data_IF_827036491969
#
_entry.id   IF_827036491969
#
_cell.length_a   1.000
_cell.length_b   1.000
_cell.length_c   1.000
_cell.angle_alpha   90.00
_cell.angle_beta   90.00
_cell.angle_gamma   90.00
#
_symmetry.space_group_name_H-M   'P 1'
#
loop_
_entity.id
_entity.type
_entity.pdbx_description
1 polymer ?
#
# COMPACT_ATOMS: atom_id res chain seq x y z
N UNK A 1 5.90 -18.08 21.59
CA UNK A 1 5.16 -19.19 20.96
C UNK A 1 5.81 -19.28 19.16
N UNK A 2 6.02 -20.58 18.60
CA UNK A 2 6.55 -20.54 17.49
C UNK A 2 5.28 -20.66 16.56
N UNK A 3 5.43 -19.48 15.59
CA UNK A 3 4.23 -18.89 14.88
C UNK A 3 4.08 -20.53 14.07
N UNK A 4 2.69 -21.14 14.25
CA UNK A 4 2.37 -21.80 13.52
C UNK A 4 2.12 -21.00 11.57
N UNK A 5 2.84 -21.82 11.19
CA UNK A 5 2.89 -21.92 9.77
C UNK A 5 1.62 -21.77 8.80
N UNK A 6 0.83 -21.14 8.99
CA UNK A 6 -0.56 -21.28 8.20
C UNK A 6 -0.24 -21.14 6.16
N UNK A 7 -0.32 -22.07 5.83
CA UNK A 7 -0.66 -22.61 4.02
C UNK A 7 -0.81 -20.68 3.83
N UNK A 8 -0.33 -19.69 3.78
CA UNK A 8 -0.65 -18.49 3.45
C UNK A 8 -0.28 -18.27 2.02
N UNK A 9 -1.48 -17.78 1.25
CA UNK A 9 -1.68 -17.61 0.23
C UNK A 9 -0.44 -16.36 -0.34
N UNK A 10 1.10 -16.75 -1.19
CA UNK A 10 2.10 -15.91 -1.28
C UNK A 10 1.72 -14.17 -1.57
N UNK A 11 0.44 -13.61 -1.26
CA UNK A 11 0.13 -12.43 -1.70
C UNK A 11 1.18 -11.44 -1.19
N UNK A 12 1.48 -11.29 0.08
CA UNK A 12 1.67 -10.07 0.81
C UNK A 12 2.52 -10.60 2.16
N UNK A 13 3.64 -9.37 2.40
CA UNK A 13 4.61 -9.81 3.42
C UNK A 13 4.04 -9.35 4.61
N UNK A 14 4.31 -10.13 5.79
CA UNK A 14 4.27 -9.50 6.99
C UNK A 14 4.02 -8.24 7.24
N UNK A 15 3.48 -7.47 7.76
CA UNK A 15 3.43 -6.37 8.29
C UNK A 15 3.66 -6.34 9.85
N UNK A 16 5.13 -6.11 10.99
CA UNK A 16 5.30 -6.67 11.94
C UNK A 16 4.43 -4.95 12.71
N UNK A 17 4.16 -4.17 12.53
CA UNK A 17 3.16 -3.13 13.09
C UNK A 17 1.73 -2.75 12.69
N UNK A 18 0.79 -3.41 12.71
CA UNK A 18 -0.15 -2.44 11.98
C UNK A 18 -1.23 -1.91 12.98
N UNK A 19 -1.52 -1.26 12.78
CA UNK A 19 -2.35 0.14 13.87
C UNK A 19 -3.47 1.16 13.07
N UNK A 20 -3.97 1.99 13.46
CA UNK A 20 -5.12 2.87 12.82
C UNK A 20 -4.43 4.36 12.48
N UNK A 21 -3.39 4.71 12.85
CA UNK A 21 -2.42 5.63 12.36
C UNK A 21 -1.28 5.01 11.51
N UNK A 22 -1.83 4.68 10.29
CA UNK A 22 -0.98 4.57 9.42
C UNK A 22 -0.87 5.03 7.63
N UNK A 23 -1.93 6.51 7.85
CA UNK A 23 -2.16 6.99 6.76
C UNK A 23 -1.00 7.90 6.41
N UNK A 24 0.19 6.82 6.30
CA UNK A 24 1.84 7.60 5.58
C UNK A 24 1.36 7.69 3.94
N UNK A 25 2.77 8.26 3.11
CA UNK A 25 3.29 7.90 2.20
C UNK A 25 4.55 7.52 2.63
N UNK A 26 5.26 7.12 1.63
CA UNK A 26 6.65 6.53 1.23
C UNK A 26 6.86 7.37 -0.21
N UNK A 27 7.96 8.25 -0.29
CA UNK A 27 8.69 8.68 -1.40
C UNK A 27 10.08 8.70 -1.86
N UNK A 28 10.60 7.51 -3.07
CA UNK A 28 11.60 7.66 -3.44
C UNK A 28 12.19 8.36 -4.46
N UNK A 29 13.12 8.31 -4.76
CA UNK A 29 13.71 9.01 -5.69
C UNK A 29 15.16 9.25 -6.14
N UNK A 30 15.65 9.23 -7.11
CA UNK A 30 17.48 9.19 -7.28
C UNK A 30 18.06 9.81 -6.44
N UNK A 31 19.19 9.31 -6.24
CA UNK A 31 20.17 9.98 -5.52
C UNK A 31 20.54 11.13 -5.89
N UNK A 32 20.94 12.47 -5.06
CA UNK A 32 21.35 13.48 -5.60
C UNK A 32 20.10 14.84 -6.62
N UNK A 33 18.94 14.27 -6.69
CA UNK A 33 17.76 15.10 -6.47
C UNK A 33 17.53 16.38 -6.07
N UNK A 34 17.93 17.51 -6.93
CA UNK A 34 17.84 19.30 -6.47
C UNK A 34 16.41 19.24 -5.93
N UNK A 35 15.86 20.49 -5.20
CA UNK A 35 14.80 20.88 -4.64
C UNK A 35 14.14 21.46 -6.58
N UNK A 36 15.08 22.02 -6.82
CA UNK A 36 14.76 23.09 -7.66
C UNK A 36 14.23 22.05 -9.57
N UNK A 37 14.82 20.72 -8.81
CA UNK A 37 14.61 19.67 -10.06
C UNK A 37 13.32 19.31 -10.28
N UNK A 38 12.34 19.93 -11.80
CA UNK A 38 11.06 19.02 -12.10
C UNK A 38 10.96 17.76 -12.53
N UNK A 39 11.32 16.68 -11.57
CA UNK A 39 10.90 15.33 -11.96
C UNK A 39 9.49 15.04 -12.46
N UNK A 40 8.78 14.36 -13.32
CA UNK A 40 7.89 13.68 -13.08
C UNK A 40 7.32 12.84 -11.98
N UNK A 41 6.41 12.59 -11.61
CA UNK A 41 6.24 11.89 -10.54
C UNK A 41 5.29 10.71 -11.09
N UNK A 42 5.80 9.39 -10.19
CA UNK A 42 4.27 8.41 -10.58
C UNK A 42 3.87 8.41 -9.14
N UNK A 43 2.63 7.96 -8.89
CA UNK A 43 1.95 7.53 -7.80
C UNK A 43 1.36 6.20 -7.66
N UNK A 44 1.71 5.36 -7.08
CA UNK A 44 1.62 3.72 -7.22
C UNK A 44 0.56 3.57 -5.99
N UNK A 45 -0.89 3.51 -6.66
CA UNK A 45 -1.64 3.02 -5.45
C UNK A 45 -2.02 1.29 -5.95
N UNK A 46 -1.34 0.48 -4.66
CA UNK A 46 -1.37 -0.78 -4.84
C UNK A 46 -2.82 -0.85 -4.41
N UNK A 47 -3.30 -2.42 -4.71
CA UNK A 47 -4.57 -3.27 -4.67
C UNK A 47 -3.81 -4.46 -4.56
N UNK A 48 -4.15 -5.22 -3.55
CA UNK A 48 -4.30 -6.40 -3.28
C UNK A 48 -5.29 -7.10 -2.76
N UNK A 49 -6.57 -6.60 -2.80
CA UNK A 49 -7.82 -7.14 -2.12
C UNK A 49 -7.47 -6.34 -0.64
N UNK A 50 -9.12 -5.67 -0.75
CA UNK A 50 -8.91 -4.40 0.32
C UNK A 50 -9.10 -5.45 2.02
N UNK A 51 -8.09 -6.15 2.03
CA UNK A 51 -7.89 -6.84 3.21
C UNK A 51 -6.92 -6.48 3.65
N UNK A 52 -5.40 -5.93 3.31
CA UNK A 52 -4.04 -5.99 3.73
C UNK A 52 -3.35 -5.11 2.84
N UNK A 53 -2.47 -4.02 3.13
CA UNK A 53 -1.14 -3.44 2.53
C UNK A 53 -0.10 -2.59 2.79
N UNK A 54 0.76 -2.14 2.63
CA UNK A 54 1.76 -1.96 3.25
C UNK A 54 2.62 -1.01 2.41
N UNK A 55 2.79 0.69 2.51
CA UNK A 55 3.69 1.45 1.61
C UNK A 55 5.01 0.43 1.96
N UNK A 56 5.75 -0.26 2.66
CA UNK A 56 6.74 -0.83 2.63
C UNK A 56 6.99 -2.38 2.74
N UNK A 57 6.04 -2.30 1.79
CA UNK A 57 5.88 -4.35 1.25
C UNK A 57 7.05 -4.52 0.19
N UNK A 58 8.12 -5.15 0.61
CA UNK A 58 9.43 -5.19 -0.12
C UNK A 58 8.45 -6.11 -1.79
N UNK A 59 7.79 -6.89 -2.08
CA UNK A 59 7.38 -6.74 -3.37
C UNK A 59 7.08 -5.81 -3.88
N UNK A 60 6.99 -4.80 -3.54
CA UNK A 60 6.72 -3.16 -4.54
C UNK A 60 7.92 -2.57 -4.12
N UNK A 61 9.04 -2.90 -3.89
CA UNK A 61 10.37 -2.14 -3.80
C UNK A 61 10.89 -1.00 -4.99
N UNK A 62 10.67 -0.15 -4.67
CA UNK A 62 10.82 1.17 -5.83
C UNK A 62 12.21 1.36 -6.68
N UNK A 63 13.47 0.55 -5.75
CA UNK A 63 14.66 0.40 -6.38
C UNK A 63 14.74 0.00 -7.90
N UNK A 64 14.15 -0.88 -8.48
CA UNK A 64 14.49 -1.36 -9.65
C UNK A 64 13.43 -0.14 -10.80
N UNK A 65 12.21 0.26 -10.01
CA UNK A 65 11.63 1.62 -11.05
C UNK A 65 12.41 2.61 -10.99
N UNK A 66 12.95 3.03 -10.12
CA UNK A 66 14.11 4.10 -10.44
C UNK A 66 15.32 4.16 -10.77
N UNK A 67 16.00 2.92 -11.28
CA UNK A 67 17.12 2.66 -11.42
C UNK A 67 17.33 2.43 -13.05
N UNK A 68 16.33 2.03 -13.90
CA UNK A 68 16.48 2.01 -14.77
C UNK A 68 16.20 3.22 -15.49
N UNK A 69 15.14 4.19 -15.47
CA UNK A 69 14.72 5.28 -15.91
C UNK A 69 15.84 6.54 -15.42
N UNK A 70 16.35 6.41 -14.17
CA UNK A 70 17.78 7.28 -13.98
C UNK A 70 19.07 6.83 -15.17
N UNK A 71 19.07 5.49 -15.13
CA UNK A 71 19.97 5.49 -16.45
C UNK A 71 19.84 5.59 -17.93
N UNK A 72 18.62 5.38 -17.99
CA UNK A 72 17.85 6.28 -19.43
C UNK A 72 18.18 8.11 -19.58
N UNK A 73 18.51 8.26 -18.42
CA UNK A 73 18.56 9.96 -18.38
C UNK A 73 16.85 10.62 -18.03
N UNK A 74 16.08 9.75 -17.45
CA UNK A 74 14.57 9.86 -17.73
C UNK A 74 14.35 9.73 -16.11
N UNK A 75 14.91 10.52 -15.41
CA UNK A 75 15.04 10.12 -13.79
C UNK A 75 13.25 10.97 -13.64
N UNK A 76 12.69 10.06 -12.21
CA UNK A 76 11.44 9.99 -11.64
C UNK A 76 11.15 9.92 -10.54
N UNK A 77 10.17 10.47 -9.57
CA UNK A 77 9.65 10.63 -8.43
C UNK A 77 9.07 9.32 -8.22
N UNK A 78 9.00 8.25 -7.36
CA UNK A 78 7.99 7.36 -6.34
C UNK A 78 7.59 7.64 -5.71
N UNK A 79 5.92 7.68 -5.98
CA UNK A 79 5.33 7.71 -4.30
C UNK A 79 4.32 6.95 -4.43
N UNK A 80 3.91 6.01 -3.05
CA UNK A 80 3.07 5.56 -2.76
C UNK A 80 2.40 5.54 -1.31
N UNK A 81 1.33 5.34 -1.22
CA UNK A 81 0.15 6.26 -0.08
C UNK A 81 -0.06 4.83 0.30
N UNK A 82 -0.54 4.49 2.06
CA UNK A 82 -1.54 4.36 2.67
C UNK A 82 -2.72 4.58 2.57
N UNK A 83 -3.80 3.65 2.62
CA UNK A 83 -5.09 3.78 2.17
C UNK A 83 -5.85 3.25 3.46
N UNK A 84 -7.24 3.33 3.65
CA UNK A 84 -7.96 3.01 4.16
C UNK A 84 -8.52 1.47 3.91
N UNK A 85 -8.65 -0.12 4.39
CA UNK A 85 -8.83 -0.80 3.90
C UNK A 85 -9.86 -1.65 4.92
N UNK A 86 -10.12 -2.63 4.48
CA UNK A 86 -11.19 -3.33 5.09
C UNK A 86 -12.68 -2.20 5.78
N UNK A 87 -13.30 -2.71 6.47
CA UNK A 87 -14.42 -1.76 7.68
C UNK A 87 -13.96 -0.75 7.36
N UNK A 88 -12.41 0.07 7.72
CA UNK A 88 -11.94 1.83 7.96
C UNK A 88 -12.27 2.22 6.46
N UNK A 89 -12.27 1.68 5.74
CA UNK A 89 -12.28 2.03 4.19
C UNK A 89 -13.59 1.99 3.17
N UNK A 90 -13.82 0.67 3.38
CA UNK A 90 -15.16 0.57 2.24
C UNK A 90 -16.05 -0.24 3.61
N UNK A 91 -16.68 0.49 4.37
CA UNK A 91 -17.79 0.46 5.87
C UNK A 91 -19.13 0.27 4.51
N UNK A 92 -20.11 -0.33 4.27
CA UNK A 92 -21.23 -0.02 3.46
C UNK A 92 -22.01 1.14 4.44
N UNK A 93 -22.32 2.39 3.87
CA UNK A 93 -23.08 3.40 4.16
C UNK A 93 -24.34 3.07 4.74
N UNK A 94 -25.21 1.85 3.93
CA UNK A 94 -26.41 1.80 4.18
C UNK A 94 -26.57 0.67 5.23
N UNK A 95 -27.61 0.79 6.43
CA UNK A 95 -27.51 -0.08 7.28
C UNK A 95 -28.38 -1.69 6.99
N UNK A 96 -28.79 -1.44 5.77
CA UNK A 96 -29.73 -2.39 5.70
C UNK A 96 -29.21 -4.06 5.82
N UNK A 97 -28.02 -3.88 5.62
CA UNK A 97 -27.75 -5.66 6.23
C UNK A 97 -27.78 -5.69 7.54
N UNK A 98 -27.99 -4.57 8.44
CA UNK A 98 -28.57 -5.07 9.93
C UNK A 98 -30.26 -5.63 10.01
N UNK A 99 -31.10 -5.22 9.13
CA UNK A 99 -31.79 -5.51 8.17
C UNK A 99 -32.40 -6.86 8.11
N UNK A 100 -30.64 -7.67 7.53
CA UNK A 100 -31.41 -8.69 7.03
C UNK A 100 -31.25 -10.03 7.64
N UNK A 101 -30.48 -9.28 9.20
CA UNK A 101 -29.99 -10.13 10.08
C UNK A 101 -31.22 -10.25 11.65
N UNK A 102 -31.90 -9.56 11.20
CA UNK A 102 -33.21 -9.38 12.25
C UNK A 102 -34.78 -10.03 11.43
N UNK A 103 -34.53 -11.15 10.50
CA UNK A 103 -35.56 -11.45 9.49
C UNK A 103 -35.86 -12.97 10.03
N UNK A 104 -34.12 -13.38 10.79
CA UNK A 104 -34.32 -14.81 11.08
C UNK A 104 -34.67 -15.03 12.77
N UNK A 105 -35.17 -14.00 13.29
CA UNK A 105 -35.34 -14.20 14.61
C UNK A 105 -37.56 -14.08 14.69
#
# INVERSE_FOLDING_TARGET
MPAIQTWYVPALEETPDIGEDFLNLRMSRPAGTSSEEKLPMVIWLRSDGVVKDSAYDSHFDPDNLLTLPTFLGKRIIYVTLNYRLTIFGFAPSNPKWLEAVKMDE
#
